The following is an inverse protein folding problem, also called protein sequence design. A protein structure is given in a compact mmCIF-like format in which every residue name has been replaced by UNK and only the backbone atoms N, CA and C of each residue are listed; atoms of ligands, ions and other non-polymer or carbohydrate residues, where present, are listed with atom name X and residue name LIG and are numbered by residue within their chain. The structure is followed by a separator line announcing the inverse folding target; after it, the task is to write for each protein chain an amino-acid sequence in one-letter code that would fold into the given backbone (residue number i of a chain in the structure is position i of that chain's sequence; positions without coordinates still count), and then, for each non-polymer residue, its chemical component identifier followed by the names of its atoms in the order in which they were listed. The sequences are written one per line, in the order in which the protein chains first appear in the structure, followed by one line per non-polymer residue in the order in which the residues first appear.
data_IF_601225812372
#
_entry.id   IF_601225812372
#
_cell.length_a   1.000
_cell.length_b   1.000
_cell.length_c   1.000
_cell.angle_alpha   90.00
_cell.angle_beta   90.00
_cell.angle_gamma   90.00
#
_symmetry.space_group_name_H-M   'P 1'
#
loop_
_entity.id
_entity.type
_entity.pdbx_description
1 polymer ?
#
# COMPACT_ATOMS: atom_id res chain seq x y z
N UNK A 1 1.58 4.23 10.35
CA UNK A 1 0.57 4.29 11.57
C UNK A 1 -0.39 5.17 11.79
N UNK A 2 -1.86 4.55 11.77
CA UNK A 2 -2.99 5.36 11.92
C UNK A 2 -2.53 5.64 14.06
N UNK A 3 -2.84 6.74 14.06
CA UNK A 3 -2.69 6.83 16.13
C UNK A 3 -3.57 5.55 16.91
N UNK A 4 -4.79 4.92 16.01
CA UNK A 4 -5.13 4.21 16.65
C UNK A 4 -4.83 2.90 16.23
N UNK A 5 -3.25 2.66 16.32
CA UNK A 5 -2.54 1.40 16.16
C UNK A 5 -2.68 0.58 14.54
N UNK A 6 -3.74 1.55 14.11
CA UNK A 6 -4.05 0.58 12.52
C UNK A 6 -3.41 1.31 11.44
N UNK A 7 -3.45 -0.02 10.40
CA UNK A 7 -2.29 -0.14 9.52
C UNK A 7 -3.01 0.88 8.55
N UNK A 8 -1.79 1.59 8.42
CA UNK A 8 -1.99 2.83 7.21
C UNK A 8 -2.30 2.20 5.62
N UNK A 9 -0.71 1.17 5.90
CA UNK A 9 0.07 0.43 4.28
C UNK A 9 0.59 -0.68 4.85
N UNK A 10 0.55 -1.80 3.64
CA UNK A 10 0.71 -2.79 4.01
C UNK A 10 1.40 -3.35 2.69
N UNK A 11 2.67 -3.50 2.62
CA UNK A 11 3.17 -3.71 1.56
C UNK A 11 4.82 -4.38 1.69
N UNK A 12 5.57 -4.91 0.53
CA UNK A 12 6.75 -5.58 0.56
C UNK A 12 7.73 -4.24 0.21
N UNK A 13 8.51 -4.52 0.96
CA UNK A 13 10.28 -3.56 0.60
C UNK A 13 11.21 -4.57 0.40
N UNK A 14 11.75 -3.70 -0.08
CA UNK A 14 13.57 -4.61 -1.02
C UNK A 14 14.45 -3.68 -0.87
N UNK A 15 15.15 -4.28 -0.28
CA UNK A 15 16.37 -2.87 -0.10
C UNK A 15 15.85 -0.96 0.31
N UNK A 16 14.78 -1.47 0.32
CA UNK A 16 14.48 -0.22 1.40
C UNK A 16 13.01 0.57 0.08
N UNK A 17 12.94 0.02 -1.09
CA UNK A 17 12.34 0.26 -1.86
C UNK A 17 11.01 -0.40 -2.11
N UNK A 18 9.41 0.20 -2.75
CA UNK A 18 8.57 -0.53 -2.90
C UNK A 18 8.28 -1.31 -3.67
N UNK A 19 8.07 -2.82 -3.32
CA UNK A 19 7.81 -3.82 -4.31
C UNK A 19 6.64 -4.52 -4.11
N UNK A 20 5.72 -4.94 -5.29
CA UNK A 20 4.55 -5.63 -5.28
C UNK A 20 3.80 -4.72 -4.89
N UNK A 21 2.48 -5.02 -4.54
CA UNK A 21 1.42 -5.17 -4.35
C UNK A 21 1.17 -4.41 -2.87
N UNK A 22 0.93 -3.17 -2.73
CA UNK A 22 0.49 -2.22 -1.82
C UNK A 22 -0.49 -1.84 -1.23
N UNK A 23 -0.98 -2.28 -0.50
CA UNK A 23 -2.66 -1.85 -0.45
C UNK A 23 -2.49 -1.11 1.27
N UNK A 24 -3.09 0.01 1.19
CA UNK A 24 -3.71 0.89 1.72
C UNK A 24 -5.37 0.78 2.59
N UNK A 25 -5.26 0.84 3.49
CA UNK A 25 -6.23 0.99 4.51
C UNK A 25 -6.83 2.13 4.76
N UNK A 26 -8.03 2.34 4.73
CA UNK A 26 -8.70 3.86 5.36
C UNK A 26 -8.40 4.10 7.28
N UNK A 27 -8.97 4.74 7.80
CA UNK A 27 -9.19 5.14 9.00
C UNK A 27 -10.04 3.70 9.67
N UNK A 28 -11.06 2.96 8.91
CA UNK A 28 -11.52 2.22 9.41
C UNK A 28 -11.09 0.34 9.05
N UNK A 29 -10.17 0.71 8.61
CA UNK A 29 -9.29 -0.42 8.29
C UNK A 29 -9.84 -1.31 6.89
N UNK A 30 -10.76 -1.06 6.25
CA UNK A 30 -11.30 -1.11 4.68
C UNK A 30 -10.10 -0.80 4.28
N UNK A 31 -10.11 -1.89 2.80
CA UNK A 31 -8.91 -1.59 1.93
C UNK A 31 -9.40 -0.59 0.65
N UNK A 32 -8.80 0.74 0.37
CA UNK A 32 -9.42 1.94 0.19
C UNK A 32 -8.72 1.55 -1.26
N UNK A 33 -7.26 1.71 -1.30
CA UNK A 33 -6.24 1.61 -2.50
C UNK A 33 -5.63 0.30 -2.38
N UNK A 34 -5.40 -0.29 -3.62
CA UNK A 34 -4.25 -1.17 -4.25
C UNK A 34 -3.33 -0.51 -5.13
N UNK A 35 -1.98 -0.61 -4.95
CA UNK A 35 -1.27 -0.31 -5.48
C UNK A 35 0.50 -1.20 -6.09
N UNK A 36 0.61 -1.45 -7.07
CA UNK A 36 1.50 -2.50 -7.71
C UNK A 36 2.33 -1.54 -8.58
N UNK A 37 3.85 -2.27 -7.26
CA UNK A 37 4.97 -1.65 -7.82
C UNK A 37 6.02 -2.81 -8.42
N UNK A 38 7.21 -2.32 -9.20
CA UNK A 38 7.98 -3.10 -10.04
C UNK A 38 9.15 -2.73 -8.71
N UNK A 39 10.52 -3.70 -9.38
CA UNK A 39 11.49 -3.97 -8.43
C UNK A 39 12.20 -2.36 -8.47
N UNK A 40 11.42 -1.27 -9.01
CA UNK A 40 12.21 -0.06 -9.17
C UNK A 40 11.89 1.06 -8.85
N UNK A 41 10.71 0.60 -7.81
CA UNK A 41 9.74 1.51 -6.95
C UNK A 41 8.73 2.11 -8.08
N UNK A 42 8.72 1.53 -9.24
CA UNK A 42 8.02 2.13 -10.18
C UNK A 42 6.72 2.03 -10.02
N UNK A 43 5.26 2.84 -10.09
CA UNK A 43 3.99 2.11 -10.04
C UNK A 43 3.61 1.66 -11.48
N UNK A 44 3.45 0.38 -11.66
CA UNK A 44 2.81 -0.59 -12.71
C UNK A 44 1.14 -0.05 -12.73
N UNK A 45 0.67 0.16 -11.34
CA UNK A 45 -0.80 0.04 -11.37
C UNK A 45 -1.54 0.51 -9.95
N UNK A 46 -2.32 1.36 -9.94
CA UNK A 46 -3.19 1.38 -8.91
C UNK A 46 -4.99 0.89 -9.01
N UNK A 47 -5.66 0.47 -8.17
CA UNK A 47 -6.82 0.33 -8.04
C UNK A 47 -7.40 0.85 -7.00
N UNK A 48 -7.96 2.25 -6.95
CA UNK A 48 -8.92 2.75 -6.49
C UNK A 48 -10.35 2.44 -5.49
N UNK A 49 -10.83 1.52 -4.56
CA UNK A 49 -12.18 1.65 -4.20
C UNK A 49 -12.56 2.49 -3.61
N UNK A 50 -13.70 3.02 -4.51
CA UNK A 50 -14.88 4.02 -3.65
C UNK A 50 -16.06 3.21 -2.69
#
# INVERSE_FOLDING_TARGET
YYPDGRVKIKGELKNGERIGEWKFYDSTGKLEQLSLYNDEDELIKTEKRE
#
